data_IF_977618117752
#
_entry.id   IF_977618117752
#
_cell.length_a   1.000
_cell.length_b   1.000
_cell.length_c   1.000
_cell.angle_alpha   90.00
_cell.angle_beta   90.00
_cell.angle_gamma   90.00
#
_symmetry.space_group_name_H-M   'P 1'
#
loop_
_entity.id
_entity.type
_entity.pdbx_description
1 polymer ?
#
# COMPACT_ATOMS: atom_id res chain seq x y z
N UNK A 1 -31.49 -5.03 -9.57
CA UNK A 1 -31.27 -3.50 -8.90
C UNK A 1 -31.80 -2.36 -9.36
N UNK A 2 -32.73 -1.85 -9.15
CA UNK A 2 -33.19 -0.82 -9.84
C UNK A 2 -32.25 0.71 -8.95
N UNK A 3 -32.03 1.31 -10.18
CA UNK A 3 -31.48 2.85 -9.62
C UNK A 3 -32.17 4.10 -10.46
N UNK A 4 -32.22 5.24 -9.59
CA UNK A 4 -33.17 6.15 -9.96
C UNK A 4 -32.16 7.37 -9.90
N UNK A 5 -32.73 8.00 -11.38
CA UNK A 5 -31.68 9.08 -11.90
C UNK A 5 -31.74 10.54 -11.34
N UNK A 6 -30.63 10.75 -10.14
CA UNK A 6 -31.20 11.89 -9.49
C UNK A 6 -30.88 13.14 -10.29
N UNK A 7 -31.21 13.47 -11.65
CA UNK A 7 -31.11 14.52 -12.82
C UNK A 7 -32.57 14.56 -13.41
N UNK A 8 -33.43 13.41 -13.92
CA UNK A 8 -34.56 13.01 -14.63
C UNK A 8 -35.62 12.36 -13.42
N UNK A 9 -35.18 11.68 -12.75
CA UNK A 9 -36.50 10.86 -11.55
C UNK A 9 -36.48 9.65 -12.18
N UNK A 10 -35.88 8.80 -13.75
CA UNK A 10 -36.43 7.93 -14.53
C UNK A 10 -35.69 6.67 -13.77
N UNK A 11 -36.52 5.23 -13.58
CA UNK A 11 -35.75 4.52 -12.99
C UNK A 11 -35.16 3.37 -13.71
N UNK A 12 -34.27 2.54 -13.77
CA UNK A 12 -33.86 1.48 -14.68
C UNK A 12 -33.10 0.63 -13.87
N UNK A 13 -32.86 -0.52 -14.36
CA UNK A 13 -32.20 -1.68 -13.89
C UNK A 13 -30.50 -0.79 -14.22
N UNK A 14 -29.82 -0.99 -12.62
CA UNK A 14 -28.47 -0.27 -12.77
C UNK A 14 -27.38 -0.60 -13.88
N UNK A 15 -27.60 -2.10 -14.30
CA UNK A 15 -26.71 -2.51 -15.97
C UNK A 15 -26.85 -1.42 -16.63
N UNK A 16 -28.50 -0.44 -17.07
CA UNK A 16 -28.31 0.05 -17.82
C UNK A 16 -27.57 1.66 -17.96
N UNK A 17 -26.93 1.79 -16.97
CA UNK A 17 -26.01 2.78 -16.52
C UNK A 17 -24.90 2.23 -17.15
N UNK A 18 -24.09 0.64 -17.54
CA UNK A 18 -23.14 0.12 -18.02
C UNK A 18 -23.24 -0.13 -19.33
N UNK A 19 -24.26 0.08 -19.71
CA UNK A 19 -24.53 -0.25 -21.08
C UNK A 19 -23.51 0.35 -22.34
N UNK A 20 -23.18 1.53 -21.96
CA UNK A 20 -21.60 1.99 -22.46
C UNK A 20 -20.42 1.65 -22.70
N UNK A 21 -19.43 1.58 -23.36
CA UNK A 21 -18.66 0.98 -22.82
C UNK A 21 -17.49 2.08 -21.85
N UNK A 22 -17.84 3.28 -22.48
CA UNK A 22 -17.05 4.25 -21.29
C UNK A 22 -17.57 4.08 -20.13
N UNK A 23 -18.62 3.83 -19.63
CA UNK A 23 -19.35 3.63 -18.19
C UNK A 23 -18.57 2.27 -17.85
N UNK A 24 -18.85 1.40 -18.61
CA UNK A 24 -18.03 -0.03 -17.93
C UNK A 24 -16.50 0.24 -17.10
N UNK A 25 -15.98 1.15 -18.16
CA UNK A 25 -14.31 1.30 -18.34
C UNK A 25 -14.20 2.33 -16.86
N UNK A 26 -14.96 2.91 -16.78
CA UNK A 26 -15.35 4.42 -15.86
C UNK A 26 -15.48 2.72 -14.26
N UNK A 27 -16.53 2.11 -14.13
CA UNK A 27 -16.68 1.24 -13.79
C UNK A 27 -15.43 0.54 -12.87
N UNK A 28 -14.92 -0.18 -13.96
CA UNK A 28 -13.73 -1.13 -13.72
C UNK A 28 -12.55 -0.43 -12.52
N UNK A 29 -11.86 1.06 -13.83
CA UNK A 29 -11.04 1.93 -13.45
C UNK A 29 -11.54 2.02 -11.56
N UNK A 30 -12.68 2.64 -11.37
CA UNK A 30 -13.11 2.59 -9.71
C UNK A 30 -12.64 1.28 -9.38
N UNK A 31 -13.35 0.29 -9.46
CA UNK A 31 -13.77 -0.81 -8.71
C UNK A 31 -11.84 -1.24 -8.61
N UNK A 32 -10.98 -0.82 -9.41
CA UNK A 32 -9.41 -1.43 -9.33
C UNK A 32 -8.64 -0.28 -8.37
N UNK A 33 -9.12 0.65 -7.90
CA UNK A 33 -8.69 1.50 -7.09
C UNK A 33 -7.71 1.02 -5.79
N UNK A 34 -6.78 1.41 -5.44
CA UNK A 34 -5.93 0.69 -4.26
C UNK A 34 -6.91 0.46 -3.03
N UNK A 35 -7.76 1.71 -2.73
CA UNK A 35 -8.58 1.93 -1.44
C UNK A 35 -10.01 2.62 -1.99
N UNK A 36 -11.10 2.28 -1.17
CA UNK A 36 -12.48 2.61 -0.82
C UNK A 36 -12.79 4.26 -1.00
N UNK A 37 -11.98 4.99 0.09
CA UNK A 37 -11.62 6.46 0.12
C UNK A 37 -11.05 7.05 -1.02
N UNK A 38 -10.23 6.53 -1.47
CA UNK A 38 -9.81 7.07 -3.21
C UNK A 38 -10.47 6.97 -4.17
N UNK A 39 -11.16 5.73 -4.58
CA UNK A 39 -12.36 5.65 -5.51
C UNK A 39 -13.35 6.58 -5.24
N UNK A 40 -13.93 7.00 -4.01
CA UNK A 40 -14.88 7.68 -3.33
C UNK A 40 -14.60 8.97 -3.49
N UNK A 41 -12.95 9.72 -3.37
CA UNK A 41 -12.62 11.06 -3.28
C UNK A 41 -12.12 10.99 -4.89
N UNK A 42 -11.80 9.95 -6.18
CA UNK A 42 -12.16 10.49 -6.90
C UNK A 42 -13.09 10.41 -7.89
N UNK A 43 -14.90 9.77 -7.35
CA UNK A 43 -15.75 9.99 -8.00
C UNK A 43 -16.64 11.67 -7.50
N UNK A 44 -15.52 12.00 -6.52
CA UNK A 44 -15.93 13.71 -6.31
C UNK A 44 -15.27 14.72 -7.16
N UNK A 45 -14.31 14.34 -7.19
CA UNK A 45 -13.09 14.81 -8.41
C UNK A 45 -13.49 15.18 -9.68
N UNK A 46 -14.01 14.40 -10.31
CA UNK A 46 -14.87 14.10 -11.55
C UNK A 46 -15.52 15.44 -11.50
N UNK A 47 -16.68 15.66 -10.51
CA UNK A 47 -17.17 16.79 -10.69
C UNK A 47 -16.43 18.56 -10.74
N UNK A 48 -15.61 18.55 -10.58
CA UNK A 48 -14.13 19.63 -10.60
C UNK A 48 -14.10 19.49 -12.30
N UNK A 49 -14.52 18.49 -13.22
CA UNK A 49 -14.35 18.80 -14.48
C UNK A 49 -15.47 19.34 -15.26
N UNK A 50 -16.71 19.45 -14.25
CA UNK A 50 -17.94 19.72 -15.13
C UNK A 50 -17.75 20.72 -15.64
N UNK A 51 -18.23 20.88 -17.00
CA UNK A 51 -18.77 22.43 -17.30
C UNK A 51 -19.80 23.45 -16.95
N UNK A 52 -19.97 24.13 -16.48
CA UNK A 52 -21.19 24.39 -15.77
C UNK A 52 -22.59 24.70 -17.02
N UNK A 53 -22.79 23.95 -18.16
CA UNK A 53 -23.61 24.60 -18.55
C UNK A 53 -24.20 22.85 -19.10
N UNK A 54 -22.87 22.04 -18.90
CA UNK A 54 -23.41 20.69 -19.37
C UNK A 54 -23.35 19.59 -18.73
N UNK A 55 -23.53 18.03 -18.85
CA UNK A 55 -22.80 17.33 -18.33
C UNK A 55 -21.95 16.69 -18.32
N UNK A 56 -20.61 15.98 -17.13
CA UNK A 56 -19.27 15.59 -18.02
C UNK A 56 -19.97 14.12 -18.53
N UNK A 57 -18.80 14.43 -19.75
CA UNK A 57 -19.68 13.35 -20.59
C UNK A 57 -18.47 11.57 -20.04
N UNK A 58 -19.08 10.45 -20.07
CA UNK A 58 -18.67 9.64 -19.42
C UNK A 58 -17.31 9.43 -20.31
N UNK A 59 -17.09 9.17 -21.32
CA UNK A 59 -15.90 9.00 -21.83
C UNK A 59 -14.53 9.60 -21.23
N UNK A 60 -15.19 11.15 -20.99
CA UNK A 60 -14.40 11.93 -20.16
C UNK A 60 -13.93 11.44 -18.80
N UNK A 61 -15.13 11.02 -18.20
CA UNK A 61 -14.92 10.94 -16.65
C UNK A 61 -13.82 9.91 -17.02
N UNK A 62 -14.12 8.60 -17.52
CA UNK A 62 -13.34 7.64 -17.58
C UNK A 62 -12.36 8.07 -17.94
N UNK A 63 -11.83 8.70 -19.02
CA UNK A 63 -9.80 9.13 -18.99
C UNK A 63 -9.58 9.68 -17.62
N UNK A 64 -10.13 10.69 -16.98
CA UNK A 64 -9.81 11.23 -15.95
C UNK A 64 -9.94 10.75 -14.49
N UNK A 65 -10.45 9.71 -14.72
CA UNK A 65 -10.59 8.40 -13.72
C UNK A 65 -9.02 7.64 -13.67
N UNK A 66 -8.94 6.71 -14.98
CA UNK A 66 -7.81 6.46 -15.44
C UNK A 66 -6.32 7.04 -15.50
N UNK A 67 -6.51 8.56 -15.86
CA UNK A 67 -5.24 9.31 -15.41
C UNK A 67 -4.79 9.21 -13.94
N UNK A 68 -5.73 9.78 -13.22
CA UNK A 68 -5.21 9.51 -11.92
C UNK A 68 -4.86 8.21 -11.19
N UNK A 69 -5.77 7.30 -11.54
CA UNK A 69 -5.28 5.61 -11.31
C UNK A 69 -3.99 5.57 -11.88
N UNK A 70 -3.66 6.27 -13.01
CA UNK A 70 -1.95 6.01 -13.51
C UNK A 70 -0.82 6.59 -12.62
N UNK A 71 -1.55 8.22 -12.35
CA UNK A 71 -0.80 8.88 -11.45
C UNK A 71 -0.22 8.29 -10.11
N UNK A 72 -1.27 7.75 -9.50
CA UNK A 72 -1.12 7.23 -8.16
C UNK A 72 -0.53 5.54 -8.34
N UNK A 73 -0.56 5.04 -9.34
CA UNK A 73 0.07 3.71 -9.89
C UNK A 73 1.46 4.42 -10.25
N UNK A 74 2.18 5.24 -9.99
CA UNK A 74 3.41 5.81 -9.50
C UNK A 74 4.33 5.33 -8.24
N UNK A 75 2.89 5.57 -7.55
CA UNK A 75 3.74 5.79 -6.18
C UNK A 75 4.30 6.76 -5.27
N UNK A 76 4.85 7.74 -6.41
CA UNK A 76 5.19 9.10 -6.50
C UNK A 76 4.50 10.10 -6.73
N UNK A 77 4.34 11.47 -6.39
CA UNK A 77 3.88 12.92 -7.09
C UNK A 77 5.38 13.77 -7.65
N UNK A 78 5.26 14.82 -8.47
CA UNK A 78 6.06 15.16 -8.97
C UNK A 78 5.69 16.40 -9.63
N UNK A 79 5.41 17.81 -8.88
CA UNK A 79 4.78 19.02 -8.84
C UNK A 79 5.63 19.86 -9.69
N UNK A 80 6.47 19.81 -10.84
CA UNK A 80 7.25 19.76 -12.04
C UNK A 80 7.85 19.03 -12.35
N UNK A 81 7.95 18.48 -13.46
CA UNK A 81 8.04 17.18 -14.25
C UNK A 81 9.85 18.19 -14.76
N UNK A 82 9.77 19.34 -14.83
CA UNK A 82 11.45 19.99 -15.53
C UNK A 82 12.06 19.97 -13.62
N UNK A 83 11.97 20.53 -12.72
CA UNK A 83 12.52 20.12 -11.58
C UNK A 83 12.43 18.59 -11.33
N UNK A 84 12.08 17.77 -12.11
CA UNK A 84 12.20 16.28 -11.48
C UNK A 84 12.61 15.91 -9.73
N UNK A 85 11.73 16.84 -8.58
CA UNK A 85 11.99 16.36 -7.75
C UNK A 85 10.54 15.69 -7.68
N UNK A 86 10.91 14.46 -7.07
CA UNK A 86 9.08 13.89 -6.70
C UNK A 86 9.59 12.98 -5.27
N UNK A 87 8.28 13.05 -4.53
CA UNK A 87 7.78 12.41 -3.10
C UNK A 87 7.24 11.61 -3.23
N UNK A 88 7.76 10.62 -2.30
CA UNK A 88 6.39 9.52 -2.23
C UNK A 88 5.12 9.54 -2.29
N UNK A 89 4.06 9.16 -2.43
CA UNK A 89 2.58 9.54 -2.45
C UNK A 89 2.12 8.21 -2.27
N UNK A 90 1.52 7.48 -1.77
CA UNK A 90 0.48 6.81 -1.56
C UNK A 90 -0.66 7.13 -1.77
N UNK A 91 -1.66 6.08 -2.12
CA UNK A 91 -3.02 6.19 -2.57
C UNK A 91 -3.96 6.89 -1.31
N UNK A 92 -3.88 6.57 0.01
CA UNK A 92 -4.47 7.70 1.28
C UNK A 92 -3.99 9.42 1.03
N UNK A 93 -2.59 9.56 0.60
CA UNK A 93 -2.34 11.33 0.03
C UNK A 93 -3.05 11.08 -0.98
N UNK A 94 -2.81 10.50 -2.01
CA UNK A 94 -3.47 11.02 -2.89
C UNK A 94 -5.21 11.54 -2.72
N UNK A 95 -6.06 10.38 -2.15
CA UNK A 95 -6.85 10.89 -1.74
C UNK A 95 -7.58 11.98 -0.60
N UNK A 96 -6.32 12.38 0.52
CA UNK A 96 -6.54 13.41 1.09
C UNK A 96 -6.12 14.65 0.29
N UNK A 97 -5.56 14.67 -0.75
CA UNK A 97 -5.32 15.69 -1.96
C UNK A 97 -6.32 16.36 -2.54
N UNK A 98 -7.07 14.96 -3.08
CA UNK A 98 -8.46 15.15 -3.56
C UNK A 98 -9.66 16.12 -2.91
N UNK A 99 -9.83 15.37 -1.45
CA UNK A 99 -10.71 16.01 -0.53
C UNK A 99 -10.49 17.68 0.27
N UNK A 100 -9.12 17.35 0.06
CA UNK A 100 -8.64 19.55 0.22
C UNK A 100 -9.08 19.63 -0.99
N UNK A 101 -8.97 19.44 -2.20
CA UNK A 101 -9.80 20.28 -3.42
C UNK A 101 -10.98 20.33 -3.11
N UNK A 102 -11.75 19.51 -2.97
CA UNK A 102 -12.92 19.37 -2.46
C UNK A 102 -13.61 20.26 -1.67
N UNK A 103 -13.10 20.34 -0.40
CA UNK A 103 -13.22 21.08 0.49
C UNK A 103 -12.98 22.90 0.17
N UNK A 104 -11.98 22.57 -0.66
CA UNK A 104 -11.42 24.42 -0.99
C UNK A 104 -12.04 24.78 -2.58
N UNK A 105 -13.55 23.91 -3.04
CA UNK A 105 -13.82 24.00 -4.31
C UNK A 105 -14.21 25.67 -4.62
N UNK A 106 -14.96 26.47 -3.72
CA UNK A 106 -15.22 27.54 -3.57
C UNK A 106 -13.89 28.35 -4.32
N UNK A 107 -12.77 28.09 -3.83
CA UNK A 107 -11.12 29.06 -3.95
C UNK A 107 -10.48 28.80 -5.17
N UNK A 108 -11.00 27.56 -5.60
CA UNK A 108 -10.78 26.73 -7.01
C UNK A 108 -11.00 27.42 -8.51
N UNK A 109 -10.50 28.12 -9.44
CA UNK A 109 -11.31 28.43 -10.50
C UNK A 109 -11.74 26.34 -11.45
N UNK A 110 -12.64 26.49 -11.89
CA UNK A 110 -13.60 25.82 -12.43
C UNK A 110 -13.88 25.68 -13.30
N UNK A 111 -14.23 25.30 -14.60
CA UNK A 111 -13.93 23.41 -14.75
C UNK A 111 -12.00 23.65 -14.99
N UNK A 112 -11.68 22.27 -14.17
CA UNK A 112 -10.55 21.87 -14.36
C UNK A 112 -10.48 21.86 -15.80
N UNK A 113 -9.14 21.74 -16.24
CA UNK A 113 -8.50 21.60 -18.05
C UNK A 113 -7.47 20.68 -17.60
N UNK A 114 -6.85 20.12 -16.09
CA UNK A 114 -5.79 19.15 -15.89
C UNK A 114 -5.52 18.86 -14.76
N UNK A 115 -4.46 17.71 -14.44
CA UNK A 115 -4.49 17.68 -12.72
C UNK A 115 -2.78 18.17 -12.48
N UNK A 116 -2.88 19.36 -13.22
CA UNK A 116 -1.78 20.54 -12.27
C UNK A 116 -1.56 20.41 -11.22
N UNK A 117 -3.19 21.29 -11.08
CA UNK A 117 -3.44 21.69 -9.00
C UNK A 117 -3.15 20.53 -8.56
N UNK A 118 -4.05 19.61 -8.70
CA UNK A 118 -3.77 18.27 -7.65
C UNK A 118 -2.58 17.93 -7.65
N UNK A 119 -1.64 17.64 -8.57
CA UNK A 119 -0.29 17.39 -8.80
C UNK A 119 0.28 17.84 -7.43
N UNK A 120 0.20 19.65 -7.21
CA UNK A 120 0.99 20.23 -6.61
C UNK A 120 0.28 20.59 -5.16
N UNK A 121 -1.04 20.19 -4.38
CA UNK A 121 -1.24 19.79 -3.56
C UNK A 121 -0.73 18.59 -2.81
N UNK A 122 -1.09 17.57 -3.47
CA UNK A 122 -0.81 16.07 -3.13
C UNK A 122 0.85 16.36 -2.95
N UNK A 123 1.86 17.26 -3.53
CA UNK A 123 3.29 17.00 -3.34
C UNK A 123 3.21 17.88 -1.94
N UNK A 124 2.37 19.09 -1.74
CA UNK A 124 2.53 19.86 -0.84
C UNK A 124 2.39 18.75 0.37
N UNK A 125 1.29 17.96 0.43
CA UNK A 125 1.19 16.95 1.52
C UNK A 125 1.66 15.97 1.96
N UNK A 126 2.77 14.93 1.30
CA UNK A 126 3.89 14.10 0.92
C UNK A 126 4.85 15.21 1.25
N UNK A 127 5.28 16.34 1.08
CA UNK A 127 6.64 17.00 1.55
C UNK A 127 6.13 17.24 3.38
N UNK A 128 5.16 17.67 3.49
CA UNK A 128 4.69 17.68 5.05
C UNK A 128 5.04 16.26 5.69
N UNK A 129 4.50 15.32 4.73
CA UNK A 129 4.87 13.96 5.88
C UNK A 129 5.79 13.79 5.62
N UNK A 130 7.21 13.89 4.80
CA UNK A 130 8.30 13.44 4.63
C UNK A 130 9.22 13.90 6.02
N UNK A 131 8.63 15.68 5.53
CA UNK A 131 9.08 16.50 7.32
C UNK A 131 9.18 15.93 8.48
N UNK A 132 8.08 15.49 9.10
CA UNK A 132 7.06 15.34 10.00
C UNK A 132 7.66 13.44 10.53
N UNK A 133 7.80 12.89 9.18
CA UNK A 133 8.67 11.31 9.58
C UNK A 133 10.27 11.40 9.80
N UNK A 134 10.96 12.36 9.13
CA UNK A 134 12.31 12.50 8.94
C UNK A 134 12.17 13.19 10.53
N UNK A 135 11.67 14.02 11.26
CA UNK A 135 11.73 14.67 12.52
C UNK A 135 11.34 13.42 13.55
N UNK A 136 10.10 12.66 13.47
CA UNK A 136 10.26 11.55 14.28
C UNK A 136 11.44 10.69 14.32
N UNK A 137 11.84 10.32 13.01
CA UNK A 137 13.32 9.50 12.96
C UNK A 137 14.36 10.17 14.04
N UNK A 138 14.36 11.56 13.83
CA UNK A 138 15.97 12.24 14.27
C UNK A 138 15.57 12.30 16.15
N UNK A 139 13.67 12.61 16.49
CA UNK A 139 13.42 12.42 17.96
C UNK A 139 13.76 10.66 18.32
N UNK A 140 13.50 9.89 17.98
CA UNK A 140 13.63 8.77 18.39
C UNK A 140 15.05 8.22 18.38
N UNK A 141 15.65 9.10 17.30
CA UNK A 141 17.18 8.54 17.81
C UNK A 141 17.91 9.59 18.72
N UNK A 142 17.71 10.35 18.97
CA UNK A 142 17.78 11.48 19.99
C UNK A 142 17.38 10.69 21.29
N UNK A 143 15.89 10.18 21.37
CA UNK A 143 15.79 9.59 22.68
C UNK A 143 16.27 7.98 22.91
N UNK A 144 17.16 7.66 22.62
CA UNK A 144 17.88 6.33 22.41
C UNK A 144 16.34 5.14 22.39
N UNK A 145 15.52 5.69 21.77
CA UNK A 145 14.46 4.68 21.38
C UNK A 145 14.66 3.02 20.85
N UNK A 146 15.79 3.60 19.52
CA UNK A 146 16.48 2.10 18.55
C UNK A 146 17.16 1.58 19.40
N UNK A 147 17.56 1.77 20.84
CA UNK A 147 18.93 1.09 21.60
C UNK A 147 17.70 0.47 22.22
N UNK A 148 16.59 1.01 23.21
CA UNK A 148 15.76 0.35 23.88
C UNK A 148 14.86 -1.30 22.77
N UNK A 149 14.76 -0.97 21.58
CA UNK A 149 13.68 -1.63 20.91
C UNK A 149 15.10 -3.37 20.56
N UNK A 150 16.18 -2.00 20.32
CA UNK A 150 17.75 -3.65 20.41
C UNK A 150 17.80 -3.90 21.66
N UNK A 151 17.92 -3.36 22.92
CA UNK A 151 17.59 -4.03 23.91
C UNK A 151 16.24 -4.39 25.01
N UNK A 152 15.33 -4.79 23.56
CA UNK A 152 14.11 -4.89 24.11
C UNK A 152 14.11 -6.33 24.05
N UNK A 153 14.25 -7.40 25.25
CA UNK A 153 14.42 -8.84 25.60
C UNK A 153 14.07 -9.73 24.65
N UNK A 154 15.42 -10.16 24.21
CA UNK A 154 15.62 -11.81 23.61
C UNK A 154 14.00 -12.17 25.07
N UNK A 155 13.28 -12.58 24.54
CA UNK A 155 12.19 -12.94 25.17
C UNK A 155 12.71 -14.37 24.54
N UNK A 156 13.09 -15.29 25.36
CA UNK A 156 13.51 -16.60 24.93
C UNK A 156 11.98 -16.96 25.51
N UNK A 157 11.36 -16.65 24.48
CA UNK A 157 10.03 -18.08 24.28
C UNK A 157 10.94 -19.30 23.04
N UNK A 158 11.25 -20.78 23.69
CA UNK A 158 11.53 -20.95 22.18
C UNK A 158 10.04 -20.96 21.65
N UNK A 159 10.65 -20.83 20.52
CA UNK A 159 9.87 -21.05 18.70
C UNK A 159 9.30 -22.76 18.82
N UNK A 160 8.64 -22.78 19.16
CA UNK A 160 8.08 -24.44 19.14
C UNK A 160 8.63 -25.18 17.75
N UNK A 161 9.63 -24.91 17.04
CA UNK A 161 10.67 -25.10 16.14
C UNK A 161 12.23 -24.79 16.06
N UNK A 162 12.47 -24.67 17.23
CA UNK A 162 14.08 -24.42 17.48
C UNK A 162 14.51 -26.01 18.43
N UNK A 163 15.15 -26.45 17.20
CA UNK A 163 15.77 -28.08 17.28
C UNK A 163 16.78 -28.15 18.93
N UNK A 164 16.67 -28.59 19.40
CA UNK A 164 17.36 -28.35 20.57
C UNK A 164 18.70 -29.21 20.08
N UNK A 165 20.39 -28.33 21.06
CA UNK A 165 21.07 -29.21 20.77
C UNK A 165 21.60 -30.27 20.59
N UNK A 166 20.95 -31.24 21.14
CA UNK A 166 21.18 -32.52 21.05
C UNK A 166 19.98 -32.85 19.79
N UNK A 167 18.88 -32.54 19.56
CA UNK A 167 18.30 -32.99 17.81
C UNK A 167 19.13 -32.40 16.74
N UNK A 168 20.09 -31.35 16.97
CA UNK A 168 20.62 -31.00 15.99
C UNK A 168 21.77 -31.89 15.94
N UNK A 169 22.65 -32.15 16.80
CA UNK A 169 23.62 -33.33 16.93
C UNK A 169 23.00 -34.73 16.66
N UNK A 170 22.06 -35.20 16.86
CA UNK A 170 21.28 -36.84 16.39
C UNK A 170 21.20 -36.51 14.77
N UNK A 171 20.10 -35.39 14.14
CA UNK A 171 20.29 -35.17 13.11
C UNK A 171 21.94 -35.33 11.76
N UNK A 172 22.62 -34.53 12.63
CA UNK A 172 24.06 -34.51 11.85
C UNK A 172 24.53 -35.76 11.47
N UNK A 173 24.12 -36.78 12.77
CA UNK A 173 24.66 -37.75 13.29
C UNK A 173 24.24 -38.93 12.16
N UNK A 174 23.20 -38.66 11.83
CA UNK A 174 22.11 -39.27 11.04
C UNK A 174 22.18 -39.18 9.47
N UNK A 175 22.50 -38.04 9.82
CA UNK A 175 23.27 -37.38 7.88
C UNK A 175 24.78 -38.01 7.42
N UNK A 176 25.75 -38.01 8.48
CA UNK A 176 26.54 -38.46 8.47
C UNK A 176 26.66 -39.86 8.08
N UNK A 177 25.98 -40.81 9.09
CA UNK A 177 25.25 -42.46 8.52
C UNK A 177 24.93 -42.37 6.87
N UNK A 178 24.07 -41.79 6.48
CA UNK A 178 23.07 -41.93 5.14
C UNK A 178 24.59 -41.50 4.36
N UNK A 179 25.11 -40.60 4.68
CA UNK A 179 26.44 -40.53 3.43
C UNK A 179 27.83 -41.51 3.94
N UNK A 180 27.12 -42.28 4.18
CA UNK A 180 28.21 -43.76 4.20
C UNK A 180 29.73 -43.16 5.27
N UNK A 181 29.73 -41.94 5.94
CA UNK A 181 31.37 -41.25 6.21
C UNK A 181 30.99 -42.07 7.78
N UNK A 182 30.04 -42.14 7.96
CA UNK A 182 30.19 -42.83 9.77
C UNK A 182 29.70 -44.61 9.36
N UNK A 183 30.65 -45.65 10.05
CA UNK A 183 29.83 -46.94 10.01
C UNK A 183 28.95 -47.18 11.16
N UNK A 184 27.76 -48.18 11.26
CA UNK A 184 26.73 -48.21 12.47
C UNK A 184 27.55 -48.31 13.85
N UNK A 185 28.54 -48.46 13.63
CA UNK A 185 29.47 -48.83 15.27
C UNK A 185 30.00 -47.05 15.50
N UNK A 186 29.97 -46.48 14.74
CA UNK A 186 30.57 -45.28 15.11
C UNK A 186 29.47 -44.23 15.33
N UNK A 187 28.16 -44.18 14.48
CA UNK A 187 27.19 -44.00 14.83
C UNK A 187 26.49 -43.80 16.30
N UNK A 188 26.25 -45.02 16.72
CA UNK A 188 26.00 -45.28 17.48
C UNK A 188 27.04 -44.98 19.17
N UNK A 189 27.95 -45.03 18.93
CA UNK A 189 29.01 -44.51 19.54
C UNK A 189 29.03 -42.97 19.99
N UNK A 190 28.77 -41.79 18.63
CA UNK A 190 28.61 -40.37 18.70
C UNK A 190 27.19 -40.18 19.13
N UNK A 191 26.34 -40.67 18.88
CA UNK A 191 24.96 -40.75 19.37
C UNK A 191 25.03 -40.83 21.23
N UNK A 192 25.86 -41.54 21.67
CA UNK A 192 26.14 -41.91 22.91
C UNK A 192 26.77 -41.03 23.55
N UNK A 193 27.68 -40.06 22.99
CA UNK A 193 28.37 -39.27 23.19
C UNK A 193 27.57 -38.12 23.28
N UNK A 194 26.81 -37.80 22.10
CA UNK A 194 25.92 -36.81 22.21
C UNK A 194 24.75 -37.09 23.40
N UNK A 195 24.20 -37.66 24.08
CA UNK A 195 23.28 -37.93 24.91
C UNK A 195 23.99 -37.71 25.72
N UNK A 196 25.54 -37.88 26.46
CA UNK A 196 25.97 -37.86 27.48
C UNK A 196 26.61 -36.31 27.77
N UNK A 197 26.62 -35.45 26.67
CA UNK A 197 27.06 -34.31 27.01
C UNK A 197 26.04 -33.16 26.75
N UNK A 198 24.57 -33.54 26.28
CA UNK A 198 23.38 -32.61 26.15
C UNK A 198 22.42 -33.46 26.02
N UNK A 199 22.45 -34.44 27.25
CA UNK A 199 20.87 -34.95 27.29
C UNK A 199 20.98 -34.96 29.01
N UNK A 200 21.82 -34.24 29.39
CA UNK A 200 20.99 -33.64 31.46
C UNK A 200 20.87 -32.34 31.65
N UNK A 201 19.91 -31.72 30.40
CA UNK A 201 19.30 -30.26 30.76
C UNK A 201 17.73 -30.10 30.58
#
# INVERSE_FOLDING_TARGET
>A
MKATCPECGCQGHVVTFFVEEDGKRLAMTMAGMPSPELGKAVLGYLGLFKPPKTALRLQRAAKIAQEVAGLVATGDVCKDERTGVRRPAGPAVWAAGIEQMLAQRSAISLPLDSHGYLRAVVYGLADKQDAATERRREDDARSGKHLARSAGTVSIHPSPNEETPLQRQLAWIDQMEEFEQFTAEQAQEERRKAHEKYGEQ
#
